data_IF_491723283919
#
_entry.id   IF_491723283919
#
_cell.length_a   1.000
_cell.length_b   1.000
_cell.length_c   1.000
_cell.angle_alpha   90.00
_cell.angle_beta   90.00
_cell.angle_gamma   90.00
#
_symmetry.space_group_name_H-M   'P 1'
#
loop_
_entity.id
_entity.type
_entity.pdbx_description
1 polymer ?
#
# COMPACT_ATOMS: atom_id res chain seq x y z
N UNK A 1 -28.04 -7.23 -6.97
CA UNK A 1 -26.76 -7.49 -7.42
C UNK A 1 -25.88 -6.87 -7.03
N UNK A 2 -24.70 -7.40 -6.59
CA UNK A 2 -23.78 -6.51 -5.84
C UNK A 2 -23.02 -6.41 -6.98
N UNK A 3 -22.06 -5.27 -7.28
CA UNK A 3 -20.99 -5.45 -8.35
C UNK A 3 -20.10 -4.43 -7.51
N UNK A 4 -19.86 -4.27 -6.26
CA UNK A 4 -19.01 -4.02 -5.04
C UNK A 4 -18.75 -5.13 -4.50
N UNK A 5 -17.22 -5.16 -3.69
CA UNK A 5 -16.23 -5.48 -2.51
C UNK A 5 -17.52 -5.74 -1.12
N UNK A 6 -17.69 -6.39 -0.80
CA UNK A 6 -18.41 -6.22 0.67
C UNK A 6 -17.35 -5.92 1.62
N UNK A 7 -17.65 -4.53 2.51
CA UNK A 7 -16.99 -3.93 3.34
C UNK A 7 -16.52 -4.77 4.15
N UNK A 8 -15.18 -4.82 4.89
CA UNK A 8 -14.91 -5.38 6.20
C UNK A 8 -15.33 -5.39 7.29
N UNK A 9 -15.64 -6.27 7.92
CA UNK A 9 -16.60 -6.29 9.27
C UNK A 9 -15.38 -6.33 10.71
N UNK A 10 -13.74 -5.87 9.74
CA UNK A 10 -13.05 -5.76 11.36
C UNK A 10 -13.20 -4.97 11.94
N UNK A 11 -12.72 -4.74 13.16
CA UNK A 11 -13.04 -3.73 14.12
C UNK A 11 -11.58 -3.16 14.63
N UNK A 12 -11.93 -1.97 13.25
CA UNK A 12 -10.85 -1.18 13.33
C UNK A 12 -10.94 -0.47 14.74
N UNK A 13 -11.99 0.11 15.78
CA UNK A 13 -11.98 0.95 16.84
C UNK A 13 -11.01 0.17 17.92
N UNK A 14 -10.92 -1.56 17.95
CA UNK A 14 -10.05 -2.11 18.56
C UNK A 14 -8.38 -2.21 18.31
N UNK A 15 -8.22 -1.99 17.29
CA UNK A 15 -6.96 -2.11 16.28
C UNK A 15 -6.39 -0.61 16.88
N UNK A 16 -7.39 0.56 16.74
CA UNK A 16 -6.64 1.91 16.69
C UNK A 16 -6.32 1.60 18.15
N UNK A 17 -7.67 1.51 19.18
CA UNK A 17 -7.13 1.50 20.69
C UNK A 17 -5.96 0.72 20.98
N UNK A 18 -5.62 -0.49 20.41
CA UNK A 18 -4.36 -1.57 20.64
C UNK A 18 -2.94 -0.85 20.33
N UNK A 19 -3.12 -0.26 19.32
CA UNK A 19 -1.60 0.16 18.66
C UNK A 19 -1.53 1.79 18.97
N UNK A 20 -2.69 2.55 19.57
CA UNK A 20 -2.64 4.11 20.09
C UNK A 20 -2.66 4.72 18.28
N UNK A 21 -3.30 4.27 17.61
CA UNK A 21 -2.91 4.83 16.08
C UNK A 21 -3.26 6.29 16.72
N UNK A 22 -2.73 7.21 16.33
CA UNK A 22 -3.36 8.58 15.85
C UNK A 22 -3.38 9.56 14.60
N UNK A 23 -3.87 9.95 13.77
CA UNK A 23 -3.92 10.94 12.66
C UNK A 23 -3.02 11.88 13.21
N UNK A 24 -2.19 11.60 11.60
CA UNK A 24 -1.02 12.76 11.96
C UNK A 24 -1.46 14.01 11.57
N UNK A 25 -0.67 15.20 12.38
CA UNK A 25 -1.07 16.38 12.07
C UNK A 25 0.35 16.97 11.99
N UNK A 26 0.72 17.90 11.44
CA UNK A 26 1.88 18.46 11.10
C UNK A 26 2.36 19.19 12.73
N UNK A 27 1.50 19.65 13.65
CA UNK A 27 1.91 19.92 15.13
C UNK A 27 2.17 18.93 15.88
N UNK A 28 1.55 17.70 15.63
CA UNK A 28 2.11 16.85 16.51
C UNK A 28 3.46 15.81 16.09
N UNK A 29 3.61 15.78 14.65
CA UNK A 29 5.15 15.50 13.68
C UNK A 29 6.05 16.13 14.40
N UNK A 30 6.00 17.90 14.89
CA UNK A 30 6.80 18.81 14.73
C UNK A 30 7.36 18.28 16.31
N UNK A 31 6.74 17.83 17.08
CA UNK A 31 6.68 17.57 18.80
C UNK A 31 8.04 16.58 19.14
N UNK A 32 7.98 15.54 17.94
CA UNK A 32 9.18 14.44 18.06
C UNK A 32 10.23 14.58 18.01
N UNK A 33 10.82 14.02 18.99
CA UNK A 33 12.59 14.29 18.95
C UNK A 33 12.87 13.87 17.51
N UNK A 34 14.04 14.11 17.19
CA UNK A 34 15.12 12.98 15.74
C UNK A 34 14.77 11.45 15.97
N UNK A 35 14.96 10.94 17.56
CA UNK A 35 14.96 9.57 17.46
C UNK A 35 13.51 8.62 17.41
N UNK A 36 12.55 9.64 18.05
CA UNK A 36 11.05 9.13 17.55
C UNK A 36 10.99 9.13 16.32
N UNK A 37 11.14 10.21 15.59
CA UNK A 37 11.05 10.30 14.00
C UNK A 37 11.38 8.92 13.19
N UNK A 38 12.50 8.46 14.11
CA UNK A 38 13.90 7.66 13.20
C UNK A 38 12.68 6.23 13.52
N UNK A 39 12.06 5.88 14.41
CA UNK A 39 11.53 5.09 15.12
C UNK A 39 10.29 5.02 14.45
N UNK A 40 9.49 6.44 13.37
CA UNK A 40 7.88 6.42 13.32
C UNK A 40 8.11 6.35 11.69
N UNK A 41 6.63 5.91 11.13
CA UNK A 41 5.97 5.87 9.82
C UNK A 41 4.76 6.08 9.80
N UNK A 42 4.33 6.98 8.61
CA UNK A 42 3.12 7.80 8.24
C UNK A 42 2.50 6.48 7.18
N UNK A 43 1.78 5.79 7.29
CA UNK A 43 0.79 5.02 6.71
C UNK A 43 -0.30 5.56 6.04
N UNK A 44 -0.06 6.23 5.16
CA UNK A 44 -1.10 6.26 3.60
C UNK A 44 -2.53 5.93 3.63
N UNK A 45 -3.01 6.20 3.80
CA UNK A 45 -4.75 5.51 3.77
C UNK A 45 -5.38 5.21 2.77
N UNK A 46 -5.75 3.83 1.78
CA UNK A 46 -6.52 3.76 0.70
C UNK A 46 -7.57 3.02 1.14
N UNK A 47 -8.85 3.22 0.28
CA UNK A 47 -10.27 2.91 0.33
C UNK A 47 -9.79 1.61 0.38
N UNK A 48 -9.29 0.50 -0.67
CA UNK A 48 -9.18 -1.00 -0.75
C UNK A 48 -8.95 -1.64 0.57
N UNK A 49 -7.48 -1.00 1.34
CA UNK A 49 -7.12 -1.21 2.49
C UNK A 49 -7.84 -0.87 3.84
N UNK A 50 -8.08 -0.07 3.67
CA UNK A 50 -8.87 0.86 4.80
C UNK A 50 -10.14 -0.41 5.05
N UNK A 51 -10.66 -0.09 3.92
CA UNK A 51 -12.67 -0.31 4.10
C UNK A 51 -12.94 -2.07 3.75
N UNK A 52 -11.97 -2.54 2.76
CA UNK A 52 -12.74 -3.54 2.17
C UNK A 52 -11.89 -5.03 3.10
N UNK A 53 -10.28 -4.73 2.96
CA UNK A 53 -8.94 -5.56 3.32
C UNK A 53 -8.47 -5.26 4.39
N UNK A 54 -9.23 -4.72 5.53
CA UNK A 54 -8.47 -4.19 7.03
C UNK A 54 -7.95 -5.09 7.43
N UNK A 55 -8.09 -6.29 7.17
CA UNK A 55 -6.97 -7.25 8.03
C UNK A 55 -5.37 -6.90 7.66
N UNK A 56 -4.95 -6.73 6.24
CA UNK A 56 -4.09 -6.49 5.72
C UNK A 56 -3.79 -5.26 6.25
N UNK A 57 -4.28 -4.19 6.38
CA UNK A 57 -4.19 -2.76 7.14
C UNK A 57 -3.61 -3.20 8.47
N UNK A 58 -4.62 -3.71 8.97
CA UNK A 58 -4.20 -4.10 10.86
C UNK A 58 -3.07 -5.27 10.53
N UNK A 59 -2.66 -5.86 9.94
CA UNK A 59 -1.35 -6.76 10.08
C UNK A 59 -0.13 -6.12 9.76
N UNK A 60 0.19 -5.42 8.70
CA UNK A 60 1.04 -4.32 8.64
C UNK A 60 1.35 -2.83 10.17
N UNK A 61 0.10 -2.54 10.45
CA UNK A 61 0.14 -2.31 11.72
C UNK A 61 0.68 -3.14 12.68
N UNK A 62 0.88 -4.13 12.91
CA UNK A 62 0.80 -5.03 13.95
C UNK A 62 2.57 -5.36 13.63
N UNK A 63 2.68 -5.56 12.68
CA UNK A 63 4.46 -5.82 11.95
C UNK A 63 5.23 -4.81 12.41
N UNK A 64 4.57 -3.58 11.81
CA UNK A 64 5.64 -2.33 12.09
C UNK A 64 5.80 -2.03 13.58
N UNK A 65 4.97 -2.14 14.51
CA UNK A 65 5.01 -1.97 15.88
C UNK A 65 5.61 -3.15 16.45
N UNK A 66 5.43 -3.94 15.81
CA UNK A 66 6.65 -5.37 16.45
C UNK A 66 8.16 -5.13 15.97
N UNK A 67 8.39 -4.73 15.15
CA UNK A 67 9.67 -4.10 14.82
C UNK A 67 10.27 -2.67 15.45
N UNK A 68 9.14 -2.19 16.69
CA UNK A 68 9.49 -0.73 17.31
C UNK A 68 9.10 0.51 16.53
N UNK A 69 8.30 0.57 15.43
CA UNK A 69 7.61 1.52 14.80
C UNK A 69 6.20 1.78 15.47
N UNK A 70 6.87 3.57 15.77
CA UNK A 70 5.16 4.01 15.66
C UNK A 70 4.89 4.28 15.10
N UNK A 71 3.43 3.69 14.42
CA UNK A 71 2.76 4.22 13.47
C UNK A 71 1.71 5.46 13.46
N UNK A 72 1.86 6.31 12.34
CA UNK A 72 0.76 6.71 12.52
C UNK A 72 -0.14 7.05 11.22
N UNK A 73 -1.29 7.23 10.89
CA UNK A 73 -1.97 7.48 10.18
C UNK A 73 -2.14 8.76 9.34
N UNK A 74 -2.15 8.65 8.31
CA UNK A 74 -2.74 10.07 7.15
C UNK A 74 -3.58 10.43 7.19
N UNK A 75 -4.29 11.96 7.26
CA UNK A 75 -5.68 11.89 7.32
C UNK A 75 -6.35 11.44 6.08
N UNK A 76 -7.37 10.39 6.15
CA UNK A 76 -7.79 9.56 4.50
C UNK A 76 -7.95 10.90 4.04
N UNK A 77 -7.40 10.74 2.88
CA UNK A 77 -7.60 11.62 1.45
C UNK A 77 -7.81 10.70 -0.01
N UNK A 78 -8.61 10.94 -0.69
CA UNK A 78 -8.77 10.39 -1.82
C UNK A 78 -7.86 10.51 -3.07
N UNK A 79 -7.23 9.60 -3.46
CA UNK A 79 -6.01 9.51 -4.51
C UNK A 79 -6.20 9.90 -5.54
N UNK A 80 -7.61 9.73 -6.27
CA UNK A 80 -8.47 10.32 -7.85
C UNK A 80 -8.26 9.14 -8.11
N UNK A 81 -7.60 7.83 -8.11
CA UNK A 81 -7.38 6.59 -9.37
C UNK A 81 -8.56 6.62 -9.66
N UNK A 82 -9.53 6.26 -9.26
CA UNK A 82 -11.32 5.72 -9.87
C UNK A 82 -11.22 6.88 -10.78
N UNK A 83 -11.33 8.10 -10.57
CA UNK A 83 -11.56 9.34 -11.52
C UNK A 83 -10.86 9.19 -12.38
N UNK A 84 -9.00 8.85 -12.04
CA UNK A 84 -8.46 8.91 -13.57
C UNK A 84 -8.45 7.86 -14.46
N UNK A 85 -9.12 6.47 -13.78
CA UNK A 85 -9.31 5.42 -14.80
C UNK A 85 -10.89 5.58 -15.28
N UNK A 86 -11.49 6.49 -15.11
CA UNK A 86 -12.44 6.90 -15.77
C UNK A 86 -12.71 7.30 -16.80
N UNK A 87 -11.68 8.73 -17.11
CA UNK A 87 -11.39 9.52 -17.70
C UNK A 87 -12.16 10.83 -17.49
N UNK A 88 -12.06 11.17 -16.12
CA UNK A 88 -12.29 12.09 -14.93
C UNK A 88 -11.05 13.03 -15.28
N UNK A 89 -10.03 13.55 -16.17
CA UNK A 89 -9.14 14.18 -15.65
C UNK A 89 -8.84 15.44 -15.39
N UNK A 90 -9.80 16.54 -15.33
CA UNK A 90 -9.89 17.34 -14.50
C UNK A 90 -10.59 17.08 -13.07
N UNK A 91 -11.39 16.00 -12.82
CA UNK A 91 -11.63 15.53 -10.98
C UNK A 91 -10.54 14.89 -10.65
N UNK A 92 -9.64 14.38 -11.31
CA UNK A 92 -8.68 14.07 -10.78
C UNK A 92 -7.90 14.67 -10.57
N UNK A 93 -7.42 15.83 -11.31
CA UNK A 93 -6.25 16.68 -11.27
C UNK A 93 -6.51 17.62 -9.69
N UNK A 94 -7.88 17.91 -9.94
CA UNK A 94 -8.34 18.92 -8.37
C UNK A 94 -7.66 17.86 -7.34
N UNK A 95 -8.02 17.09 -7.80
CA UNK A 95 -7.89 15.67 -6.22
C UNK A 95 -6.91 15.63 -6.41
N UNK A 96 -5.78 15.36 -6.85
CA UNK A 96 -4.60 15.33 -6.59
C UNK A 96 -3.52 15.94 -6.65
N UNK A 97 -4.29 17.40 -6.92
CA UNK A 97 -3.58 18.36 -6.19
C UNK A 97 -3.79 18.58 -4.93
N UNK A 98 -4.83 18.83 -4.23
CA UNK A 98 -5.32 18.54 -2.67
C UNK A 98 -4.77 17.71 -2.01
N UNK A 99 -4.23 16.50 -2.56
CA UNK A 99 -3.77 15.09 -1.67
C UNK A 99 -2.35 15.68 -1.73
N UNK A 100 -2.17 15.93 -2.93
CA UNK A 100 -0.67 16.09 -2.94
C UNK A 100 0.07 17.52 -2.10
N UNK A 101 -0.86 17.99 -1.66
CA UNK A 101 -0.80 19.36 -0.36
C UNK A 101 -1.17 18.31 0.55
N UNK A 102 -1.79 17.44 0.83
CA UNK A 102 -1.85 17.31 2.35
C UNK A 102 -0.60 16.48 2.85
N UNK A 103 0.03 15.95 1.80
CA UNK A 103 0.82 14.65 1.62
C UNK A 103 2.30 15.53 1.99
N UNK A 104 2.64 16.52 1.02
CA UNK A 104 3.59 17.72 1.23
C UNK A 104 3.61 18.12 2.79
N UNK A 105 2.85 18.33 3.56
CA UNK A 105 2.77 19.20 5.03
C UNK A 105 2.82 18.07 5.88
N UNK A 106 3.17 16.63 5.20
CA UNK A 106 3.36 15.45 6.40
C UNK A 106 4.70 15.23 5.99
N UNK A 107 4.94 15.42 5.00
CA UNK A 107 6.10 14.66 4.47
C UNK A 107 7.37 15.89 5.27
N UNK A 108 7.14 17.17 5.38
CA UNK A 108 8.39 17.52 5.44
C UNK A 108 9.10 17.43 6.99
N UNK A 109 9.17 16.34 7.60
CA UNK A 109 9.62 15.88 8.91
C UNK A 109 10.33 14.74 9.05
N UNK A 110 10.84 13.99 8.24
CA UNK A 110 12.02 12.89 7.58
C UNK A 110 11.22 11.36 8.35
N UNK A 111 9.68 11.48 8.64
CA UNK A 111 9.16 10.35 8.48
C UNK A 111 8.27 9.86 7.15
N UNK A 112 8.83 8.38 6.76
CA UNK A 112 8.51 7.80 5.46
C UNK A 112 7.00 7.63 5.38
N UNK A 113 6.39 7.70 4.73
CA UNK A 113 4.88 7.55 4.08
C UNK A 113 4.96 6.31 3.19
N UNK A 114 4.52 5.22 3.88
CA UNK A 114 4.40 4.04 3.40
C UNK A 114 2.49 3.77 2.61
N UNK A 115 2.22 3.43 1.47
CA UNK A 115 0.50 3.00 1.30
C UNK A 115 0.89 1.13 1.43
N UNK A 116 0.02 0.73 1.36
CA UNK A 116 0.02 -0.27 1.02
C UNK A 116 -0.37 -1.34 -0.43
N UNK A 117 -1.90 -0.69 -0.36
CA UNK A 117 -2.77 -1.18 -2.10
C UNK A 117 -1.42 -0.91 -2.82
N UNK A 118 -0.65 -1.71 -4.11
CA UNK A 118 0.25 -1.10 -5.00
C UNK A 118 -0.60 -0.18 -6.13
N UNK A 119 -1.78 -0.45 -6.55
CA UNK A 119 -2.39 0.79 -7.30
C UNK A 119 -2.89 2.07 -6.82
N UNK A 120 -3.01 1.96 -5.87
CA UNK A 120 -3.50 3.15 -5.08
C UNK A 120 -2.03 3.70 -4.70
N UNK A 121 -1.36 3.39 -4.10
CA UNK A 121 0.78 3.96 -3.67
C UNK A 121 0.75 4.37 -5.22
N UNK A 122 0.83 4.00 -5.88
CA UNK A 122 2.03 3.96 -7.14
C UNK A 122 1.61 4.94 -8.01
N UNK A 123 -0.27 5.63 -7.87
CA UNK A 123 -0.32 7.00 -8.21
C UNK A 123 0.03 7.95 -8.13
N UNK A 124 0.36 7.68 -6.72
CA UNK A 124 1.73 9.44 -6.32
C UNK A 124 2.80 9.52 -7.34
N UNK A 125 3.31 8.00 -7.37
CA UNK A 125 4.96 8.24 -8.33
C UNK A 125 3.93 8.47 -9.91
N UNK A 126 3.41 7.82 -10.42
CA UNK A 126 2.77 7.72 -11.52
C UNK A 126 1.76 8.71 -12.82
N UNK A 127 0.83 8.74 -11.91
CA UNK A 127 -0.16 9.31 -12.81
C UNK A 127 -0.10 10.83 -12.47
N UNK A 128 0.33 11.32 -10.83
CA UNK A 128 0.37 12.80 -10.15
C UNK A 128 1.73 13.36 -11.14
N UNK A 129 2.89 12.79 -11.35
CA UNK A 129 4.30 13.11 -12.09
C UNK A 129 3.94 13.94 -13.60
N UNK A 130 2.67 13.41 -13.88
CA UNK A 130 1.87 13.76 -15.42
C UNK A 130 1.36 15.08 -15.85
N UNK A 131 1.27 15.24 -14.43
CA UNK A 131 0.32 16.71 -13.69
C UNK A 131 1.26 17.75 -13.99
N UNK A 132 1.28 19.20 -14.86
CA UNK A 132 2.22 19.90 -14.92
C UNK A 132 2.21 20.25 -13.30
N UNK A 133 3.01 20.42 -13.27
CA UNK A 133 3.55 21.73 -11.51
C UNK A 133 2.96 21.00 -10.51
N UNK A 134 2.80 19.53 -10.80
CA UNK A 134 2.57 19.14 -9.52
C UNK A 134 3.38 18.38 -8.85
N UNK A 135 4.04 18.83 -7.67
CA UNK A 135 5.44 17.98 -6.75
C UNK A 135 3.99 17.26 -5.84
N UNK A 136 4.49 15.79 -5.67
CA UNK A 136 4.00 14.69 -4.67
C UNK A 136 4.88 14.48 -4.31
N UNK A 137 5.06 14.21 -2.44
CA UNK A 137 6.45 13.30 -1.60
C UNK A 137 6.42 11.91 -2.46
N UNK A 138 7.48 11.38 -2.04
CA UNK A 138 7.25 10.08 -2.51
C UNK A 138 6.97 8.67 -1.29
N UNK A 139 5.69 8.70 -1.74
CA UNK A 139 5.10 7.00 -0.93
C UNK A 139 5.42 5.71 -1.00
N UNK A 140 6.16 5.38 -0.53
CA UNK A 140 6.85 4.32 -0.40
C UNK A 140 5.48 2.63 -0.47
N UNK A 141 6.17 1.88 -1.41
CA UNK A 141 5.30 0.64 -0.85
C UNK A 141 5.85 -0.12 0.21
N UNK A 142 5.63 -0.95 0.79
CA UNK A 142 5.77 -1.84 2.36
C UNK A 142 7.02 -2.27 1.79
N UNK A 143 7.22 -2.99 1.16
CA UNK A 143 8.84 -4.06 0.69
C UNK A 143 10.10 -3.13 0.93
N UNK A 144 9.60 -1.56 0.09
CA UNK A 144 10.81 -0.19 0.41
C UNK A 144 10.71 0.17 1.64
N UNK A 145 9.58 -0.13 2.24
CA UNK A 145 10.44 0.45 3.47
C UNK A 145 10.73 -0.35 4.35
N UNK A 146 10.22 -2.01 4.52
CA UNK A 146 10.51 -3.14 4.94
C UNK A 146 12.12 -3.18 5.28
N UNK A 147 12.56 -3.02 3.46
CA UNK A 147 14.16 -3.64 3.20
C UNK A 147 15.16 -2.26 4.51
N UNK A 148 14.47 -1.10 4.46
CA UNK A 148 15.27 0.22 4.85
C UNK A 148 14.92 -0.02 6.14
N UNK A 149 13.67 -0.89 7.07
CA UNK A 149 13.77 -0.89 8.84
C UNK A 149 14.21 -2.27 8.56
N UNK A 150 14.22 -2.91 8.39
CA UNK A 150 15.37 -4.19 8.18
C UNK A 150 17.00 -4.40 8.26
N UNK A 151 17.43 -2.73 7.27
CA UNK A 151 18.49 -2.43 7.22
C UNK A 151 20.06 -2.85 8.11
N UNK A 152 20.73 -3.71 8.67
CA UNK A 152 21.04 -3.84 9.53
C UNK A 152 21.32 -4.57 10.77
N UNK A 153 19.66 -5.00 10.51
CA UNK A 153 19.21 -5.95 11.40
C UNK A 153 19.76 -7.65 10.91
N UNK A 154 19.93 -8.54 12.46
CA UNK A 154 20.36 -9.67 12.54
C UNK A 154 19.05 -10.55 11.13
N UNK A 155 19.23 -11.16 10.28
CA UNK A 155 18.59 -12.02 10.14
C UNK A 155 17.88 -12.92 11.08
N UNK A 156 16.26 -13.70 10.53
CA UNK A 156 15.91 -14.19 11.50
C UNK A 156 16.01 -15.81 10.96
N UNK A 157 16.26 -16.64 11.98
CA UNK A 157 16.32 -18.16 11.91
C UNK A 157 15.50 -18.67 10.74
N UNK A 158 16.19 -19.14 10.03
CA UNK A 158 15.33 -20.09 9.17
C UNK A 158 14.15 -21.08 9.47
N UNK A 159 13.22 -20.63 8.86
CA UNK A 159 11.73 -21.31 9.03
C UNK A 159 11.10 -22.41 7.65
N UNK A 160 10.42 -23.57 7.77
CA UNK A 160 10.53 -25.03 7.32
C UNK A 160 9.42 -24.17 6.52
N UNK A 161 8.86 -22.79 6.63
CA UNK A 161 7.47 -22.70 5.74
C UNK A 161 8.15 -21.65 4.50
N UNK A 162 7.23 -22.34 3.19
CA UNK A 162 7.47 -21.78 2.17
C UNK A 162 6.10 -21.20 1.41
N UNK A 163 6.58 -19.78 0.33
CA UNK A 163 5.62 -18.63 0.22
C UNK A 163 5.86 -18.93 -1.05
N UNK A 164 4.63 -18.87 -2.15
CA UNK A 164 4.33 -17.97 -3.54
C UNK A 164 4.37 -17.21 -3.33
N UNK A 165 4.63 -15.99 -4.12
CA UNK A 165 4.45 -14.51 -3.93
C UNK A 165 4.07 -14.18 -5.66
N UNK A 166 2.70 -13.95 -5.42
CA UNK A 166 1.97 -13.78 -6.80
C UNK A 166 2.06 -11.91 -6.78
N UNK A 167 2.61 -11.72 -7.97
CA UNK A 167 2.85 -10.07 -8.13
C UNK A 167 1.87 -9.13 -8.47
N UNK A 168 1.80 -8.07 -8.02
CA UNK A 168 0.46 -7.40 -8.02
C UNK A 168 0.72 -6.89 -10.15
N UNK A 169 0.16 -6.55 -10.52
CA UNK A 169 0.01 -5.99 -12.01
C UNK A 169 0.85 -4.69 -12.23
N UNK A 170 0.03 -3.88 -11.42
CA UNK A 170 0.73 -2.27 -11.16
C UNK A 170 2.24 -2.36 -10.34
N UNK A 171 2.54 -3.68 -9.83
CA UNK A 171 3.95 -3.36 -9.27
C UNK A 171 4.97 -3.80 -10.47
N UNK A 172 4.59 -5.28 -10.89
CA UNK A 172 5.38 -5.60 -12.42
C UNK A 172 5.80 -4.22 -13.37
N UNK A 173 4.66 -3.58 -13.51
CA UNK A 173 4.74 -2.57 -15.05
C UNK A 173 5.60 -0.96 -14.03
N UNK A 174 5.10 -0.90 -12.91
CA UNK A 174 5.98 0.21 -12.28
C UNK A 174 6.84 0.70 -11.43
N UNK A 175 7.27 -0.99 -11.02
CA UNK A 175 8.23 -0.80 -10.04
C UNK A 175 8.73 -2.40 -9.89
N UNK A 176 9.27 -2.66 -11.22
CA UNK A 176 9.53 -3.80 -11.61
C UNK A 176 11.19 -4.88 -10.17
N UNK A 177 11.43 -4.16 -9.69
CA UNK A 177 12.15 -4.56 -8.70
C UNK A 177 11.39 -4.60 -7.36
N UNK A 178 9.55 -4.47 -7.40
CA UNK A 178 8.70 -4.75 -6.04
C UNK A 178 9.00 -6.60 -5.84
N UNK A 179 9.14 -7.54 -6.83
CA UNK A 179 9.50 -8.80 -6.36
C UNK A 179 10.31 -9.44 -5.94
N UNK A 180 11.81 -8.87 -6.66
CA UNK A 180 12.73 -8.75 -5.89
C UNK A 180 13.01 -8.31 -4.13
N UNK A 181 12.72 -7.20 -4.34
CA UNK A 181 12.06 -6.69 -2.86
C UNK A 181 11.85 -7.20 -1.67
N UNK A 182 10.38 -8.06 -2.17
CA UNK A 182 9.74 -8.90 -1.61
C UNK A 182 10.05 -10.33 -1.10
N UNK A 183 11.06 -10.68 -1.85
CA UNK A 183 12.37 -11.88 -1.69
C UNK A 183 13.06 -11.63 -0.93
N UNK A 184 13.60 -10.45 -0.86
CA UNK A 184 14.77 -9.91 -0.26
C UNK A 184 14.00 -9.70 1.63
N UNK A 185 12.89 -9.39 1.80
CA UNK A 185 12.25 -9.14 3.07
C UNK A 185 11.68 -10.69 3.58
N UNK A 186 11.27 -11.39 2.74
CA UNK A 186 11.22 -12.48 3.61
C UNK A 186 12.28 -13.60 3.32
N UNK A 187 12.95 -13.36 2.79
CA UNK A 187 14.62 -13.91 3.28
C UNK A 187 15.16 -13.40 4.25
N UNK A 188 15.21 -12.12 4.53
CA UNK A 188 15.62 -11.48 5.82
C UNK A 188 14.55 -12.12 7.31
N UNK A 189 13.62 -12.48 6.71
CA UNK A 189 12.49 -12.61 8.03
C UNK A 189 13.00 -14.26 8.18
N UNK A 190 13.79 -14.79 7.39
CA UNK A 190 14.00 -16.31 7.86
C UNK A 190 13.29 -17.22 6.57
N UNK A 191 11.97 -17.16 6.04
CA UNK A 191 11.48 -17.55 5.36
C UNK A 191 11.89 -17.51 3.68
N UNK A 192 11.36 -18.64 3.49
CA UNK A 192 11.73 -19.28 2.10
C UNK A 192 9.96 -17.96 1.13
N UNK A 193 10.42 -17.92 0.19
CA UNK A 193 9.31 -17.50 -1.23
C UNK A 193 10.01 -17.41 -2.53
N UNK A 194 9.46 -17.79 -3.23
CA UNK A 194 9.53 -18.00 -5.02
C UNK A 194 8.48 -17.37 -5.53
N UNK A 195 9.15 -16.46 -6.54
CA UNK A 195 7.92 -14.98 -7.21
C UNK A 195 8.03 -15.94 -8.41
N UNK A 196 6.70 -16.02 -8.34
CA UNK A 196 5.46 -16.60 -9.87
C UNK A 196 5.73 -15.49 -10.90
N UNK A 197 5.68 -16.41 -12.32
CA UNK A 197 5.63 -15.72 -13.28
C UNK A 197 4.07 -15.88 -13.43
N UNK A 198 3.23 -14.75 -13.28
CA UNK A 198 1.47 -14.65 -13.43
C UNK A 198 1.34 -13.65 -14.42
N UNK A 199 0.29 -14.28 -15.42
CA UNK A 199 -0.43 -13.39 -16.22
C UNK A 199 -1.61 -11.87 -15.18
N UNK A 200 -1.99 -11.54 -15.68
CA UNK A 200 -3.35 -10.64 -14.83
C UNK A 200 -4.45 -11.71 -14.13
N UNK A 201 -5.22 -11.00 -13.17
CA UNK A 201 -5.84 -11.78 -12.30
C UNK A 201 -7.48 -11.50 -13.03
N UNK A 202 -7.63 -10.52 -14.15
CA UNK A 202 -8.87 -10.23 -14.27
C UNK A 202 -9.39 -9.27 -13.20
N UNK A 203 -9.17 -9.12 -12.53
CA UNK A 203 -9.87 -8.07 -11.78
C UNK A 203 -9.39 -6.32 -12.35
N UNK A 204 -8.63 -5.62 -12.45
CA UNK A 204 -8.62 -4.30 -12.86
C UNK A 204 -9.14 -3.28 -11.73
N UNK A 205 -8.38 -3.18 -10.57
CA UNK A 205 -9.58 -2.45 -10.29
C UNK A 205 -10.97 -3.38 -9.85
N UNK A 206 -12.12 -2.50 -9.90
CA UNK A 206 -13.54 -3.10 -9.88
C UNK A 206 -13.54 -3.45 -10.64
N UNK A 207 -13.53 -3.96 -12.26
CA UNK A 207 -13.82 -4.26 -13.24
C UNK A 207 -14.45 -5.75 -13.16
N UNK A 208 -13.35 -6.74 -12.30
CA UNK A 208 -13.84 -8.25 -11.97
C UNK A 208 -14.94 -8.43 -10.96
N UNK A 209 -15.72 -7.49 -10.19
CA UNK A 209 -16.53 -7.50 -9.69
C UNK A 209 -17.72 -6.86 -10.14
N UNK A 210 -17.22 -6.11 -11.34
CA UNK A 210 -19.09 -5.84 -11.80
C UNK A 210 -19.60 -7.07 -13.00
N UNK A 211 -20.46 -7.42 -12.71
CA UNK A 211 -21.69 -8.73 -12.99
C UNK A 211 -20.77 -8.71 -14.71
N UNK A 212 -21.71 -7.52 -15.14
CA UNK A 212 -21.22 -8.10 -17.13
C UNK A 212 -19.95 -8.13 -17.33
N UNK A 213 -19.10 -8.31 -16.65
CA UNK A 213 -17.35 -8.14 -17.22
C UNK A 213 -16.95 -9.94 -16.30
N UNK A 214 -17.91 -10.53 -15.37
CA UNK A 214 -17.52 -11.49 -14.45
C UNK A 214 -16.87 -12.53 -15.35
N UNK A 215 -17.61 -12.97 -16.38
CA UNK A 215 -17.06 -14.08 -17.36
C UNK A 215 -15.86 -13.70 -18.01
N UNK A 216 -15.59 -12.92 -18.20
CA UNK A 216 -14.19 -12.67 -18.84
C UNK A 216 -13.35 -12.33 -18.15
N UNK A 217 -13.30 -11.56 -16.74
CA UNK A 217 -12.35 -11.66 -15.82
C UNK A 217 -11.89 -12.92 -15.30
N UNK A 218 -13.26 -14.34 -15.40
CA UNK A 218 -12.76 -15.33 -15.10
C UNK A 218 -12.45 -15.92 -16.28
N UNK A 219 -12.52 -15.82 -17.35
CA UNK A 219 -11.74 -16.34 -18.76
C UNK A 219 -9.85 -15.84 -18.26
N UNK A 220 -9.95 -14.50 -17.74
CA UNK A 220 -8.49 -13.78 -17.79
C UNK A 220 -8.43 -14.53 -16.77
N UNK A 221 -8.66 -14.74 -15.73
CA UNK A 221 -7.94 -15.68 -14.30
C UNK A 221 -7.42 -16.99 -14.96
N UNK A 222 -8.22 -17.47 -15.71
CA UNK A 222 -7.99 -19.07 -15.79
C UNK A 222 -6.68 -19.11 -17.11
N UNK A 223 -6.65 -18.04 -17.64
CA UNK A 223 -5.46 -18.02 -18.50
C UNK A 223 -4.08 -18.23 -17.61
N UNK A 224 -3.92 -17.87 -16.42
CA UNK A 224 -2.51 -17.97 -15.56
C UNK A 224 -2.81 -18.46 -14.49
N UNK A 225 -3.36 -17.48 -13.61
CA UNK A 225 -3.74 -18.28 -12.21
C UNK A 225 -3.99 -19.53 -11.93
N UNK A 226 -4.97 -19.90 -12.36
CA UNK A 226 -5.99 -21.47 -12.09
C UNK A 226 -4.62 -22.13 -12.11
N UNK A 227 -3.54 -22.00 -12.58
CA UNK A 227 -2.74 -23.45 -12.10
C UNK A 227 -1.54 -23.08 -11.85
N UNK A 228 -1.81 -22.14 -11.26
CA UNK A 228 -0.63 -21.99 -9.94
C UNK A 228 -0.64 -22.77 -8.25
#
# INVERSE_FOLDING_TARGET
MVDSPLLSDFDFKALAARYRLTTATPAELARLSAAQRGKSLILVQDAFTRYFETPVFAAFIELASRMGYRVWLAPFMANGKPLHVQGFLPAFERTARRTAKGLQALAGFDIPLVGLDPAMTLVYRQEYRKIAGLECPDVLLPQEWLLKALDGQPKLPAKSVAFRLLGHCTEKTNAAPSAAMWVKVFEQAGLQVAAEATGCCGMSGTYGHEARNLETSRTIFALSLIHI
#
